data_IF_023986915000
#
_entry.id   IF_023986915000
#
_cell.length_a   1.000
_cell.length_b   1.000
_cell.length_c   1.000
_cell.angle_alpha   90.00
_cell.angle_beta   90.00
_cell.angle_gamma   90.00
#
_symmetry.space_group_name_H-M   'P 1'
#
loop_
_entity.id
_entity.type
_entity.pdbx_description
1 polymer ?
#
# COMPACT_ATOMS: atom_id res chain seq x y z
N UNK A 1 -20.69 7.08 7.53
CA UNK A 1 -20.34 6.16 7.98
C UNK A 1 -18.97 5.75 7.43
N UNK A 2 -18.12 6.06 8.58
CA UNK A 2 -16.01 5.86 8.12
C UNK A 2 -16.36 4.02 8.75
N UNK A 3 -16.11 3.83 7.60
CA UNK A 3 -15.87 2.44 7.34
C UNK A 3 -14.53 2.06 8.36
N UNK A 4 -14.13 0.78 9.21
CA UNK A 4 -12.62 0.60 9.21
C UNK A 4 -11.88 -0.67 8.78
N UNK A 5 -10.74 -0.39 8.92
CA UNK A 5 -9.83 -1.44 8.39
C UNK A 5 -10.39 -2.93 8.55
N UNK A 6 -10.50 -3.71 8.03
CA UNK A 6 -10.82 -5.20 7.89
C UNK A 6 -9.91 -5.93 7.98
N UNK A 7 -8.93 -5.41 8.26
CA UNK A 7 -7.75 -6.17 7.90
C UNK A 7 -6.94 -5.63 9.61
N UNK A 8 -6.27 -6.68 10.45
CA UNK A 8 -5.28 -5.78 11.32
C UNK A 8 -3.99 -5.45 10.84
N UNK A 9 -3.04 -4.83 11.24
CA UNK A 9 -2.12 -4.17 10.96
C UNK A 9 -0.55 -5.53 10.83
N UNK A 10 -0.70 -6.33 11.76
CA UNK A 10 0.40 -7.49 11.87
C UNK A 10 -0.48 -8.67 11.45
N UNK A 11 -1.46 -8.54 11.22
CA UNK A 11 -2.19 -9.46 9.84
C UNK A 11 -1.28 -10.13 8.61
N UNK A 12 -0.09 -9.68 8.61
CA UNK A 12 0.57 -10.47 7.13
C UNK A 12 1.14 -11.17 7.20
N UNK A 13 1.57 -12.10 8.40
CA UNK A 13 1.72 -13.43 8.90
C UNK A 13 0.90 -14.58 8.41
N UNK A 14 -0.65 -14.20 7.98
CA UNK A 14 -1.35 -14.78 8.20
C UNK A 14 -1.02 -15.20 6.16
N UNK A 15 -0.74 -14.73 5.90
CA UNK A 15 -0.65 -14.55 3.91
C UNK A 15 0.82 -14.77 3.60
N UNK A 16 1.16 -15.70 3.53
CA UNK A 16 3.08 -15.92 3.12
C UNK A 16 3.21 -15.59 1.70
N UNK A 17 2.19 -15.48 0.64
CA UNK A 17 2.73 -14.83 -0.69
C UNK A 17 2.89 -13.55 -0.40
N UNK A 18 1.69 -12.81 -0.15
CA UNK A 18 1.48 -11.09 -0.13
C UNK A 18 2.65 -11.15 0.73
N UNK A 19 3.10 -11.33 1.82
CA UNK A 19 4.15 -10.94 2.82
C UNK A 19 5.60 -11.22 2.28
N UNK A 20 6.01 -12.48 1.45
CA UNK A 20 6.85 -12.90 0.50
C UNK A 20 6.96 -12.18 -0.80
N UNK A 21 5.83 -11.55 -0.99
CA UNK A 21 6.21 -10.71 -2.12
C UNK A 21 6.15 -9.23 -2.00
N UNK A 22 6.01 -8.58 -0.92
CA UNK A 22 6.44 -7.34 -0.32
C UNK A 22 7.53 -7.13 0.37
N UNK A 23 8.02 -8.95 0.94
CA UNK A 23 9.56 -8.50 1.42
C UNK A 23 10.51 -9.03 0.39
N UNK A 24 10.65 -9.63 -0.42
CA UNK A 24 11.09 -9.35 -2.01
C UNK A 24 11.65 -8.17 -3.25
N UNK A 25 9.87 -7.62 -3.20
CA UNK A 25 9.66 -6.81 -4.62
C UNK A 25 8.75 -6.10 -3.47
N UNK A 26 8.74 -5.20 -2.86
CA UNK A 26 8.11 -4.33 -2.26
C UNK A 26 7.36 -3.39 -2.94
N UNK A 27 8.41 -2.46 -4.54
CA UNK A 27 8.21 -1.92 -4.81
C UNK A 27 6.61 -2.04 -5.93
N UNK A 28 6.48 -3.48 -6.56
CA UNK A 28 5.29 -4.01 -6.91
C UNK A 28 4.27 -3.56 -6.01
N UNK A 29 4.60 -4.86 -5.20
CA UNK A 29 3.35 -4.34 -4.04
C UNK A 29 3.06 -3.02 -4.00
N UNK A 30 4.04 -2.30 -3.29
CA UNK A 30 3.91 -0.57 -3.05
C UNK A 30 3.09 -0.15 -4.57
N UNK A 31 3.53 -0.75 -5.35
CA UNK A 31 2.96 0.16 -6.98
C UNK A 31 1.57 -0.01 -7.82
N UNK A 32 1.57 -1.09 -7.25
CA UNK A 32 -0.37 -1.35 -7.60
C UNK A 32 -0.98 -1.25 -6.36
N UNK A 33 -0.88 -1.08 -5.15
CA UNK A 33 -1.49 0.18 -4.18
C UNK A 33 -1.29 1.18 -5.05
N UNK A 34 -0.59 1.85 -5.15
CA UNK A 34 -0.37 3.41 -5.06
C UNK A 34 -1.12 3.55 -6.48
N UNK A 35 -1.23 2.76 -7.59
CA UNK A 35 -1.83 2.83 -8.99
C UNK A 35 -3.25 3.10 -8.69
N UNK A 36 -4.09 2.20 -7.79
CA UNK A 36 -5.29 1.99 -7.76
C UNK A 36 -5.70 3.40 -6.38
N UNK A 37 -4.53 3.53 -5.63
CA UNK A 37 -5.20 4.80 -4.68
C UNK A 37 -5.01 6.44 -5.51
N UNK A 38 -4.62 5.93 -6.79
CA UNK A 38 -4.44 7.08 -7.85
C UNK A 38 -5.45 7.35 -9.02
N UNK A 39 -6.23 5.92 -8.94
CA UNK A 39 -7.34 5.38 -10.40
C UNK A 39 -6.55 4.99 -11.45
N UNK A 40 -5.31 5.18 -11.39
CA UNK A 40 -4.35 4.66 -12.52
C UNK A 40 -4.18 6.31 -13.22
N UNK A 41 -4.09 7.58 -12.22
CA UNK A 41 -3.34 8.23 -12.97
C UNK A 41 -1.94 8.33 -13.76
N UNK A 42 -1.06 7.12 -12.71
CA UNK A 42 0.26 7.03 -12.71
C UNK A 42 0.18 5.43 -12.90
N UNK A 43 1.18 5.05 -13.68
CA UNK A 43 1.37 3.37 -13.66
C UNK A 43 2.09 2.67 -12.51
N UNK A 44 2.25 1.51 -12.07
CA UNK A 44 1.93 0.99 -11.17
C UNK A 44 4.05 0.81 -11.34
N UNK A 45 4.39 0.32 -12.59
CA UNK A 45 5.91 0.58 -12.47
C UNK A 45 6.31 1.83 -12.34
N UNK A 46 5.98 2.92 -12.98
CA UNK A 46 6.13 4.69 -12.17
C UNK A 46 6.06 4.72 -10.70
N UNK A 47 4.92 4.10 -10.04
CA UNK A 47 5.10 4.35 -8.55
C UNK A 47 5.99 3.68 -7.83
N UNK A 48 5.97 2.62 -8.13
CA UNK A 48 7.69 1.24 -7.69
C UNK A 48 8.50 2.13 -8.31
N UNK A 49 8.85 2.73 -9.06
CA UNK A 49 10.27 3.17 -9.51
C UNK A 49 10.45 4.20 -8.26
N UNK A 50 9.28 5.50 -8.65
CA UNK A 50 9.67 6.41 -7.74
C UNK A 50 9.31 6.09 -5.86
N UNK A 51 9.09 4.80 -5.64
CA UNK A 51 9.49 4.25 -4.16
C UNK A 51 11.03 4.00 -4.29
N UNK A 52 11.75 3.01 -5.12
CA UNK A 52 12.96 2.63 -5.44
C UNK A 52 13.87 3.90 -4.74
N UNK A 53 13.44 5.08 -5.49
CA UNK A 53 13.99 6.32 -5.81
C UNK A 53 13.91 7.28 -4.09
N UNK A 54 13.06 6.85 -3.64
CA UNK A 54 12.57 7.53 -2.32
C UNK A 54 13.02 6.59 -1.25
N UNK A 55 13.61 5.14 -1.75
CA UNK A 55 14.15 4.50 -0.72
C UNK A 55 15.66 4.45 -0.17
N UNK A 56 16.58 4.69 -1.83
CA UNK A 56 17.57 5.22 -1.56
C UNK A 56 17.75 6.27 -0.81
N UNK A 57 17.34 7.21 -0.64
CA UNK A 57 17.01 8.61 0.37
C UNK A 57 16.67 8.15 1.61
N UNK A 58 15.84 7.23 2.15
CA UNK A 58 15.40 6.70 3.19
C UNK A 58 13.86 7.36 3.52
N UNK A 59 13.27 7.84 2.46
CA UNK A 59 11.65 8.51 1.97
C UNK A 59 10.90 8.07 1.94
N UNK A 60 10.82 6.66 1.65
CA UNK A 60 9.90 6.28 1.14
C UNK A 60 8.58 5.94 1.84
N UNK A 61 8.84 6.04 3.05
CA UNK A 61 7.65 5.87 4.45
C UNK A 61 6.79 6.86 3.95
N UNK A 62 6.98 8.04 3.48
CA UNK A 62 6.37 9.65 3.49
C UNK A 62 5.44 9.21 2.30
N UNK A 63 6.12 8.89 0.77
CA UNK A 63 5.94 8.22 0.12
C UNK A 63 4.13 7.26 0.36
N UNK A 64 4.76 6.25 0.56
CA UNK A 64 3.77 5.56 1.63
C UNK A 64 2.34 5.66 2.38
N UNK A 65 2.83 6.90 2.97
CA UNK A 65 1.67 7.86 3.70
C UNK A 65 0.71 8.73 2.78
N UNK A 66 1.86 9.55 1.65
CA UNK A 66 0.73 10.29 1.14
C UNK A 66 -0.25 9.37 0.44
N UNK A 67 0.37 7.76 -0.30
CA UNK A 67 -0.49 7.03 -1.18
C UNK A 67 -1.74 6.35 -0.38
N UNK A 68 -1.32 6.00 1.21
CA UNK A 68 -2.35 5.45 2.02
C UNK A 68 -3.50 6.80 2.69
N UNK A 69 -3.32 7.38 2.46
CA UNK A 69 -3.85 8.44 2.98
C UNK A 69 -4.66 9.56 1.52
N UNK A 70 -4.15 8.52 0.41
CA UNK A 70 -5.50 8.92 -0.44
C UNK A 70 -6.41 8.13 -0.85
N UNK A 71 -5.61 6.86 -0.42
CA UNK A 71 -6.61 5.96 -0.47
C UNK A 71 -7.66 6.24 0.75
N UNK A 72 -7.52 6.67 1.74
CA UNK A 72 -8.41 6.92 2.96
C UNK A 72 -9.55 7.60 1.96
N UNK A 73 -9.23 8.90 1.53
CA UNK A 73 -9.77 9.73 0.92
C UNK A 73 -10.77 9.40 0.10
N UNK A 74 -10.44 8.49 -1.03
CA UNK A 74 -10.71 7.90 -1.96
C UNK A 74 -12.09 6.52 -1.63
N UNK A 75 -11.49 6.02 -0.53
CA UNK A 75 -12.86 4.85 -0.14
C UNK A 75 -13.28 5.03 1.35
N UNK A 76 -13.31 6.18 1.95
CA UNK A 76 -14.19 7.07 3.37
C UNK A 76 -13.68 6.09 3.83
N UNK A 77 -12.83 5.13 4.88
CA UNK A 77 -12.28 4.62 5.57
C UNK A 77 -11.58 5.02 6.87
N UNK A 78 -11.33 4.93 7.65
CA UNK A 78 -10.95 5.22 9.09
C UNK A 78 -9.31 5.45 9.09
N UNK A 79 -8.79 6.89 9.48
CA UNK A 79 -7.38 7.07 9.30
C UNK A 79 -7.08 8.36 10.20
N UNK A 80 -6.04 8.06 10.55
CA UNK A 80 -4.72 9.31 11.49
C UNK A 80 -4.02 9.61 10.41
N UNK A 81 -3.50 10.57 10.12
CA UNK A 81 -1.94 10.74 9.36
C UNK A 81 -0.99 10.64 10.02
N UNK A 82 -0.68 10.27 11.89
CA UNK A 82 0.16 10.27 12.61
C UNK A 82 0.38 9.15 12.59
N UNK A 83 -0.39 8.16 12.83
CA UNK A 83 -0.56 6.58 12.89
C UNK A 83 -0.35 5.88 11.21
N UNK A 84 -1.00 6.28 10.55
CA UNK A 84 -0.17 5.99 9.46
C UNK A 84 0.88 5.88 9.42
N UNK A 85 2.01 7.11 9.24
CA UNK A 85 3.22 7.17 9.16
C UNK A 85 4.51 6.50 9.79
N UNK A 86 3.70 6.49 11.56
CA UNK A 86 4.81 5.65 12.42
C UNK A 86 4.61 4.17 11.99
N UNK A 87 3.32 3.41 11.39
CA UNK A 87 2.97 1.99 10.63
C UNK A 87 3.85 2.14 9.59
N UNK A 88 4.06 2.95 8.80
CA UNK A 88 5.40 2.67 7.67
C UNK A 88 6.69 2.71 8.27
N UNK A 89 6.64 3.77 8.82
CA UNK A 89 8.33 3.59 10.20
C UNK A 89 8.14 2.48 10.75
N UNK A 90 7.31 2.03 11.61
CA UNK A 90 7.34 0.80 12.50
C UNK A 90 7.75 -0.70 11.82
N UNK A 91 7.01 -0.85 10.77
CA UNK A 91 6.79 -2.20 9.78
C UNK A 91 6.47 -2.27 8.40
N UNK A 92 6.85 -1.39 7.44
CA UNK A 92 6.22 -0.97 6.15
C UNK A 92 5.91 -2.20 5.49
N UNK A 93 6.29 -3.54 5.59
CA UNK A 93 5.86 -4.79 5.00
C UNK A 93 4.13 -4.99 5.51
N UNK A 94 3.96 -5.18 7.01
CA UNK A 94 3.00 -4.79 7.51
C UNK A 94 1.84 -3.89 7.11
N UNK A 95 2.31 -2.70 7.09
CA UNK A 95 1.45 -1.69 6.40
C UNK A 95 0.93 -1.90 4.66
N UNK A 96 1.83 -2.29 4.07
CA UNK A 96 1.94 -2.22 2.45
C UNK A 96 0.93 -3.70 2.51
N UNK A 97 0.86 -4.88 3.37
CA UNK A 97 0.31 -6.27 3.89
C UNK A 97 -0.96 -5.51 3.92
N UNK A 98 -1.15 -4.85 5.06
CA UNK A 98 -2.28 -4.67 5.36
C UNK A 98 -3.12 -3.88 4.34
N UNK A 99 -2.92 -2.62 3.08
CA UNK A 99 -3.48 -2.20 2.07
C UNK A 99 -3.14 -2.82 1.19
N UNK A 100 -2.93 -3.94 0.80
CA UNK A 100 -2.99 -4.88 -0.41
C UNK A 100 -4.19 -5.44 -0.22
N UNK A 101 -4.58 -6.33 1.34
CA UNK A 101 -5.67 -6.65 1.17
C UNK A 101 -6.62 -6.44 1.65
N UNK A 102 -6.68 -4.87 1.86
CA UNK A 102 -8.20 -4.23 2.40
C UNK A 102 -8.53 -3.89 1.00
N UNK A 103 -7.77 -3.52 0.04
CA UNK A 103 -8.05 -3.46 -2.00
C UNK A 103 -8.71 -4.63 -1.83
N UNK A 104 -8.16 -5.73 -1.89
CA UNK A 104 -8.26 -7.25 -2.53
C UNK A 104 -9.51 -7.33 -1.52
N UNK A 105 -10.32 -7.33 -0.22
CA UNK A 105 -11.35 -7.09 0.26
C UNK A 105 -12.29 -6.34 -0.40
N UNK A 106 -11.99 -5.24 -0.93
CA UNK A 106 -12.70 -4.18 -2.14
C UNK A 106 -13.12 -4.80 -3.32
N UNK A 107 -12.69 -5.91 -3.93
CA UNK A 107 -13.15 -6.16 -5.11
C UNK A 107 -11.76 -5.91 -6.30
N UNK A 108 -10.38 -5.27 -5.93
CA UNK A 108 -9.33 -5.28 -6.41
C UNK A 108 -9.00 -6.71 -6.63
N UNK A 109 -8.74 -6.51 -8.20
CA UNK A 109 -7.34 -7.70 -8.66
C UNK A 109 -5.74 -7.27 -8.70
N UNK A 110 -5.72 -7.24 -7.81
CA UNK A 110 -3.99 -7.28 -7.05
C UNK A 110 -3.29 -7.41 -7.78
N UNK A 111 -3.29 -8.67 -8.77
CA UNK A 111 -2.34 -8.91 -9.50
C UNK A 111 -2.49 -8.69 -11.17
N UNK A 112 -3.54 -8.08 -11.28
CA UNK A 112 -3.45 -7.60 -12.44
C UNK A 112 -3.05 -5.71 -12.54
N UNK A 113 -3.33 -5.11 -11.14
CA UNK A 113 -3.37 -3.41 -11.45
C UNK A 113 -4.38 -3.07 -12.16
N UNK A 114 -4.21 -2.17 -12.56
CA UNK A 114 -4.82 -1.65 -13.04
C UNK A 114 -4.25 -1.33 -15.23
N UNK A 115 -3.26 -0.99 -14.84
CA UNK A 115 -1.80 -1.96 -15.71
C UNK A 115 -1.73 -2.84 -15.66
N UNK A 116 -1.06 -4.03 -16.48
CA UNK A 116 0.10 -4.85 -16.82
C UNK A 116 1.58 -4.43 -15.64
N UNK A 117 1.30 -4.68 -14.79
CA UNK A 117 2.66 -5.25 -13.80
C UNK A 117 2.78 -6.40 -13.71
#
# INVERSE_FOLDING_TARGET
MVAEWSVGLFDCFGDFRTCCLTCWCPCVTFGRIAEIADKGSTSCCMHGTLYVLLGSIGCNWLYSCTKRSSMWAQYNFQGSPCMDCFVHMCCESCALCQEYKQLENRGFNMSKGISPC
#
